data_IF_401821159199
#
_entry.id   IF_401821159199
#
_cell.length_a   1.000
_cell.length_b   1.000
_cell.length_c   1.000
_cell.angle_alpha   90.00
_cell.angle_beta   90.00
_cell.angle_gamma   90.00
#
_symmetry.space_group_name_H-M   'P 1'
#
loop_
_entity.id
_entity.type
_entity.pdbx_description
1 polymer ?
#
# COMPACT_ATOMS: atom_id res chain seq x y z
N UNK A 1 -7.00 -5.03 9.54
CA UNK A 1 -5.84 -5.58 9.95
C UNK A 1 -5.46 -4.78 9.12
N UNK A 2 -3.83 -4.26 9.32
CA UNK A 2 -3.22 -3.62 8.02
C UNK A 2 -1.40 -3.89 8.26
N UNK A 3 -0.76 -3.19 7.50
CA UNK A 3 0.67 -3.35 7.71
C UNK A 3 1.15 -2.29 8.57
N UNK A 4 1.22 -2.26 9.31
CA UNK A 4 2.07 -1.12 10.50
C UNK A 4 3.26 -0.56 10.10
N UNK A 5 3.60 -0.32 9.07
CA UNK A 5 4.43 0.69 8.57
C UNK A 5 5.44 1.53 9.30
N UNK A 6 6.72 1.54 9.69
CA UNK A 6 7.62 2.30 10.32
C UNK A 6 7.64 3.16 8.99
N UNK A 7 6.73 4.26 8.57
CA UNK A 7 7.61 5.11 7.33
C UNK A 7 7.70 6.58 7.27
N UNK A 8 9.20 6.76 7.23
CA UNK A 8 9.16 8.37 7.50
C UNK A 8 10.29 8.39 6.03
N UNK A 9 9.31 8.99 5.09
CA UNK A 9 10.25 9.26 4.05
C UNK A 9 11.19 10.35 3.67
N UNK A 10 12.42 10.31 3.32
CA UNK A 10 13.67 10.96 3.19
C UNK A 10 13.93 12.03 1.63
N UNK A 11 12.95 11.96 0.65
CA UNK A 11 12.65 12.87 -0.34
C UNK A 11 11.56 13.59 0.79
N UNK A 12 11.69 15.42 0.01
CA UNK A 12 10.44 15.97 0.01
C UNK A 12 9.53 16.07 -1.26
N UNK A 13 9.45 15.73 -1.91
CA UNK A 13 8.55 15.49 -3.22
C UNK A 13 8.48 13.99 -3.42
N UNK A 14 7.32 13.72 -3.77
CA UNK A 14 7.09 12.59 -4.96
C UNK A 14 7.12 12.46 -6.36
N UNK A 15 6.03 11.80 -7.63
CA UNK A 15 5.96 11.98 -8.48
C UNK A 15 5.64 13.14 -9.22
N UNK A 16 5.90 14.00 -9.88
CA UNK A 16 4.87 15.33 -10.37
C UNK A 16 4.71 16.46 -9.30
N UNK A 17 6.49 16.48 -8.84
CA UNK A 17 6.48 17.92 -7.74
C UNK A 17 5.73 17.49 -6.19
N UNK A 18 5.01 16.69 -6.20
CA UNK A 18 3.53 16.74 -5.26
C UNK A 18 4.79 16.59 -4.30
N UNK A 19 4.03 17.80 -2.82
CA UNK A 19 4.76 17.75 -1.88
C UNK A 19 4.99 16.15 -0.47
N UNK A 20 5.77 15.46 -0.39
CA UNK A 20 5.60 14.56 0.23
C UNK A 20 5.43 14.85 2.28
N UNK A 21 4.54 14.67 2.25
CA UNK A 21 3.99 14.91 3.77
C UNK A 21 4.19 13.74 4.76
N UNK A 22 5.31 14.06 5.99
CA UNK A 22 5.27 12.76 7.38
C UNK A 22 4.11 13.14 7.81
N UNK A 23 3.24 12.22 8.13
CA UNK A 23 2.14 11.63 9.39
C UNK A 23 1.68 10.90 9.50
N UNK A 24 1.14 10.24 10.51
CA UNK A 24 1.35 9.19 11.71
C UNK A 24 0.30 8.03 11.01
N UNK A 25 0.47 6.80 10.72
CA UNK A 25 -0.16 5.97 10.25
C UNK A 25 0.00 5.91 8.68
N UNK A 26 1.25 6.48 7.96
CA UNK A 26 1.35 6.87 6.66
C UNK A 26 1.60 5.88 6.22
N UNK A 27 0.79 4.68 4.86
CA UNK A 27 0.72 3.57 4.20
C UNK A 27 -0.14 2.31 4.93
N UNK A 28 -0.49 2.71 5.94
CA UNK A 28 -1.46 1.41 6.66
C UNK A 28 -2.25 1.25 6.14
N UNK A 29 -3.03 2.03 5.68
CA UNK A 29 -4.33 1.84 4.59
C UNK A 29 -4.45 1.31 3.47
N UNK A 30 -3.41 1.10 2.79
CA UNK A 30 -3.03 1.07 1.66
C UNK A 30 -3.24 -0.28 1.06
N UNK A 31 -3.67 -1.51 1.84
CA UNK A 31 -3.95 -2.58 2.14
C UNK A 31 -4.28 -2.87 3.51
N UNK A 32 -5.82 -3.59 3.31
CA UNK A 32 -6.76 -3.73 4.79
C UNK A 32 -7.36 -4.50 4.74
N UNK A 33 -7.54 -5.46 5.74
CA UNK A 33 -8.06 -6.62 5.98
C UNK A 33 -9.26 -6.37 6.86
N UNK A 34 -10.35 -6.00 6.22
CA UNK A 34 -11.08 -5.61 7.23
C UNK A 34 -12.43 -6.46 7.62
N UNK A 35 -12.21 -6.72 8.91
CA UNK A 35 -13.63 -7.77 9.60
C UNK A 35 -15.16 -6.97 10.06
N UNK A 36 -15.58 -7.39 8.62
CA UNK A 36 -17.20 -6.68 8.48
C UNK A 36 -17.93 -6.29 9.46
N UNK A 37 -17.75 -8.06 10.30
CA UNK A 37 -18.71 -8.26 11.49
C UNK A 37 -18.24 -7.02 13.41
N UNK A 38 -17.04 -6.04 12.77
CA UNK A 38 -15.85 -5.82 14.00
C UNK A 38 -17.94 -4.26 14.31
N UNK A 39 -17.97 -4.15 15.32
CA UNK A 39 -19.04 -2.96 15.85
C UNK A 39 -19.01 -1.74 15.08
N UNK A 40 -17.29 -1.30 15.56
CA UNK A 40 -17.06 -0.47 15.12
C UNK A 40 -16.62 0.48 13.77
N UNK A 41 -16.69 -1.15 12.82
CA UNK A 41 -16.97 -0.67 11.50
C UNK A 41 -18.02 -0.21 11.18
N UNK A 42 -19.15 -0.35 11.73
CA UNK A 42 -20.57 -0.27 10.90
C UNK A 42 -20.84 1.27 10.94
N UNK A 43 -19.88 2.30 11.28
CA UNK A 43 -20.11 3.53 10.93
C UNK A 43 -19.52 4.05 9.69
N UNK A 44 -18.50 3.16 8.70
CA UNK A 44 -18.11 3.17 7.54
C UNK A 44 -19.35 3.15 6.28
N UNK A 45 -20.48 3.66 6.48
CA UNK A 45 -21.21 4.56 6.05
C UNK A 45 -21.07 4.88 4.49
N UNK A 46 -21.97 5.19 3.65
CA UNK A 46 -21.40 6.06 2.46
C UNK A 46 -20.98 7.61 2.51
N UNK A 47 -22.52 7.92 3.41
CA UNK A 47 -22.11 9.21 4.00
C UNK A 47 -20.69 9.57 4.71
N UNK A 48 -21.03 8.53 5.82
CA UNK A 48 -19.64 9.07 6.71
C UNK A 48 -18.21 9.21 6.00
N UNK A 49 -18.29 8.38 4.88
CA UNK A 49 -16.99 8.10 4.12
C UNK A 49 -16.43 9.67 3.00
N UNK A 50 -17.67 9.69 2.41
CA UNK A 50 -18.00 10.95 1.41
C UNK A 50 -18.11 12.27 2.43
N UNK A 51 -18.31 12.56 3.70
CA UNK A 51 -18.08 13.77 5.05
C UNK A 51 -16.60 13.68 6.03
N UNK A 52 -16.39 12.52 5.79
CA UNK A 52 -14.99 12.46 6.82
C UNK A 52 -13.66 13.25 6.16
N UNK A 53 -12.58 13.43 6.90
CA UNK A 53 -11.45 13.56 6.48
C UNK A 53 -10.19 12.65 6.10
N UNK A 54 -9.97 12.89 5.24
CA UNK A 54 -8.92 11.51 4.47
C UNK A 54 -7.53 11.20 5.85
N UNK A 55 -7.69 12.39 6.72
CA UNK A 55 -6.56 11.67 7.84
C UNK A 55 -7.75 10.85 8.92
N UNK A 56 -9.50 11.11 8.87
CA UNK A 56 -9.84 10.45 9.78
C UNK A 56 -9.74 9.11 9.43
N UNK A 57 -9.71 8.93 8.15
CA UNK A 57 -10.05 7.22 7.17
C UNK A 57 -8.69 6.75 7.17
N UNK A 58 -7.87 7.22 6.70
CA UNK A 58 -6.85 6.91 6.72
C UNK A 58 -5.82 6.42 7.47
N UNK A 59 -6.22 6.80 8.96
CA UNK A 59 -5.58 6.97 10.12
C UNK A 59 -6.13 6.40 10.92
N UNK A 60 -7.40 5.36 10.70
CA UNK A 60 -8.51 4.53 11.14
C UNK A 60 -8.92 5.70 12.61
N UNK A 61 -9.12 6.88 12.96
CA UNK A 61 -9.16 7.04 14.24
C UNK A 61 -10.70 7.04 14.64
N UNK A 62 -11.45 6.30 14.33
CA UNK A 62 -12.58 5.52 14.97
C UNK A 62 -12.39 4.27 15.48
N UNK A 63 -11.21 4.19 15.51
CA UNK A 63 -10.41 2.70 16.25
C UNK A 63 -9.56 2.90 17.11
N UNK A 64 -9.53 2.82 18.75
CA UNK A 64 -8.51 2.10 19.35
C UNK A 64 -7.66 1.37 19.00
N UNK A 65 -5.89 1.85 19.03
CA UNK A 65 -4.87 0.83 18.39
C UNK A 65 -5.03 -0.94 18.85
N UNK A 66 -5.67 -0.84 20.29
CA UNK A 66 -6.07 -2.35 20.52
C UNK A 66 -6.78 -2.98 19.57
N UNK A 67 -7.48 -2.61 18.76
CA UNK A 67 -8.58 -2.82 17.77
C UNK A 67 -7.76 -2.94 16.42
N UNK A 68 -6.47 -2.36 16.00
CA UNK A 68 -5.87 -2.37 14.66
C UNK A 68 -5.00 -3.53 14.78
N UNK A 69 -5.01 -4.88 14.63
CA UNK A 69 -4.47 -5.71 14.29
C UNK A 69 -3.60 -5.79 13.07
N UNK A 70 -2.35 -6.39 13.73
CA UNK A 70 -0.99 -6.55 12.39
C UNK A 70 -1.11 -7.44 11.76
N UNK A 71 -0.97 -7.28 10.35
CA UNK A 71 -0.34 -7.97 8.98
C UNK A 71 1.03 -8.08 8.52
N UNK A 72 1.61 -9.11 8.43
CA UNK A 72 3.06 -9.20 8.08
C UNK A 72 3.39 -7.91 6.79
N UNK A 73 4.72 -7.40 6.68
CA UNK A 73 4.64 -5.99 5.58
C UNK A 73 5.21 -7.29 4.57
N UNK A 74 5.70 -7.95 4.32
CA UNK A 74 5.48 -8.28 2.99
C UNK A 74 3.77 -8.66 1.78
N UNK A 75 3.31 -8.92 2.72
CA UNK A 75 1.43 -8.50 2.13
C UNK A 75 1.02 -7.21 2.26
N UNK A 76 1.88 -6.24 2.41
CA UNK A 76 1.84 -5.10 1.90
C UNK A 76 3.50 -4.36 1.41
N UNK A 77 4.02 -4.80 0.80
CA UNK A 77 5.75 -4.22 0.48
C UNK A 77 5.78 -2.87 0.11
N UNK A 78 7.00 -2.19 0.71
CA UNK A 78 7.05 -1.33 -0.14
C UNK A 78 7.81 -1.01 -0.72
N UNK A 79 7.89 -0.63 -2.44
CA UNK A 79 9.11 -0.83 -3.08
C UNK A 79 10.09 0.24 -2.54
N UNK A 80 11.00 0.08 -2.58
CA UNK A 80 12.23 1.17 -2.26
C UNK A 80 12.35 1.22 -0.85
N UNK A 81 11.76 0.48 0.26
CA UNK A 81 11.98 0.97 1.46
C UNK A 81 11.72 -0.30 2.14
N UNK A 82 11.03 -1.29 2.31
CA UNK A 82 11.11 -2.50 2.78
C UNK A 82 12.70 -3.22 1.70
N UNK A 83 13.27 -4.19 2.28
CA UNK A 83 13.95 -5.06 2.10
C UNK A 83 14.04 -6.43 2.21
N UNK A 84 14.45 -7.00 0.88
CA UNK A 84 14.45 -8.88 0.87
C UNK A 84 15.94 -9.03 1.37
N UNK A 85 15.65 -10.47 1.89
CA UNK A 85 17.00 -11.09 2.34
C UNK A 85 16.57 -12.30 1.63
N UNK A 86 17.95 -12.17 0.92
CA UNK A 86 17.81 -13.63 0.20
C UNK A 86 18.33 -14.95 0.67
N UNK A 87 19.08 -14.99 2.11
CA UNK A 87 18.44 -15.67 3.08
C UNK A 87 17.40 -16.39 3.52
N UNK A 88 16.60 -15.38 4.08
CA UNK A 88 15.06 -15.66 4.44
C UNK A 88 14.00 -15.31 3.73
N UNK A 89 13.53 -16.77 3.36
CA UNK A 89 12.12 -16.20 2.00
C UNK A 89 11.37 -16.40 2.80
N UNK A 90 10.95 -16.30 3.84
CA UNK A 90 10.17 -15.65 4.82
C UNK A 90 9.77 -14.52 4.35
N UNK A 91 10.60 -13.56 4.17
CA UNK A 91 10.64 -11.93 4.14
C UNK A 91 10.37 -11.47 2.89
N UNK A 92 9.83 -12.42 1.95
CA UNK A 92 10.04 -12.32 0.38
C UNK A 92 8.45 -11.38 0.02
N UNK A 93 8.23 -10.68 -0.64
CA UNK A 93 7.34 -10.13 -1.31
C UNK A 93 6.12 -11.07 -1.69
N UNK A 94 4.89 -10.99 -0.83
CA UNK A 94 3.79 -11.44 -1.35
C UNK A 94 2.50 -10.40 -2.28
N UNK A 95 2.83 -9.91 -1.73
CA UNK A 95 1.85 -8.44 -2.66
C UNK A 95 3.29 -6.99 -2.51
N UNK A 96 3.61 -6.53 -3.49
CA UNK A 96 4.12 -5.48 -4.11
C UNK A 96 3.49 -4.44 -4.18
N UNK A 97 3.74 -3.08 -3.25
CA UNK A 97 3.09 -1.76 -3.26
C UNK A 97 4.19 -0.71 -3.76
N UNK A 98 3.90 -0.48 -5.27
CA UNK A 98 4.95 0.80 -6.03
C UNK A 98 4.26 2.25 -4.91
N UNK A 99 4.82 2.52 -3.46
CA UNK A 99 4.35 3.76 -3.20
C UNK A 99 4.72 5.16 -3.72
N UNK A 100 5.94 5.32 -4.43
CA UNK A 100 6.71 6.41 -5.12
C UNK A 100 5.98 6.70 -6.48
N UNK A 101 5.71 5.13 -7.11
CA UNK A 101 6.02 5.34 -8.75
C UNK A 101 5.88 3.83 -9.31
N UNK A 102 5.70 3.28 -10.15
CA UNK A 102 6.02 1.70 -11.09
C UNK A 102 6.43 1.86 -11.84
N UNK A 103 6.60 0.65 -12.93
CA UNK A 103 6.95 0.64 -14.08
C UNK A 103 6.38 1.43 -15.37
N UNK A 104 5.16 1.59 -14.95
CA UNK A 104 4.31 2.15 -15.87
C UNK A 104 4.86 3.85 -16.03
N UNK A 105 5.45 4.26 -15.35
CA UNK A 105 6.20 5.19 -15.74
C UNK A 105 7.76 5.76 -15.79
N UNK A 106 8.40 6.53 -17.15
CA UNK A 106 9.54 6.23 -17.81
C UNK A 106 10.67 6.52 -16.13
N UNK A 107 10.21 7.30 -15.65
CA UNK A 107 11.17 7.37 -14.83
C UNK A 107 11.02 6.54 -13.45
N UNK A 108 10.46 5.83 -13.15
CA UNK A 108 10.37 4.59 -12.18
C UNK A 108 10.82 2.98 -13.07
N UNK A 109 11.05 3.15 -14.65
CA UNK A 109 10.91 1.71 -15.24
C UNK A 109 11.58 0.40 -14.52
N UNK A 110 12.71 1.01 -14.19
CA UNK A 110 13.62 0.32 -13.08
C UNK A 110 13.96 0.20 -11.64
N UNK A 111 12.55 0.15 -11.22
CA UNK A 111 12.37 0.12 -9.87
C UNK A 111 12.40 -1.24 -9.73
N UNK A 112 12.32 -1.92 -8.19
CA UNK A 112 12.67 -3.07 -7.63
C UNK A 112 11.21 -3.99 -8.14
N UNK A 113 11.42 -5.20 -8.20
CA UNK A 113 10.35 -5.95 -9.18
C UNK A 113 9.72 -5.40 -10.45
N UNK A 114 10.17 -4.39 -11.03
CA UNK A 114 9.15 -4.52 -12.68
C UNK A 114 9.46 -5.19 -13.25
N UNK A 115 10.17 -6.10 -13.50
CA UNK A 115 9.89 -7.16 -14.44
C UNK A 115 8.57 -7.84 -14.44
N UNK A 116 8.41 -8.15 -12.85
CA UNK A 116 7.12 -8.94 -12.79
C UNK A 116 5.85 -8.09 -12.83
N UNK A 117 5.98 -7.38 -12.79
CA UNK A 117 5.04 -6.53 -13.05
C UNK A 117 4.59 -5.98 -14.94
N UNK A 118 5.85 -6.12 -15.40
CA UNK A 118 6.04 -5.91 -16.89
C UNK A 118 5.06 -7.30 -17.88
N UNK A 119 5.82 -8.84 -17.31
CA UNK A 119 5.62 -9.70 -17.08
C UNK A 119 4.19 -9.89 -17.06
N UNK A 120 3.66 -9.31 -16.17
CA UNK A 120 1.91 -9.70 -15.85
C UNK A 120 1.03 -9.09 -16.89
N UNK A 121 1.67 -7.76 -16.70
CA UNK A 121 1.00 -6.58 -18.36
C UNK A 121 0.77 -7.36 -19.66
N UNK A 122 1.99 -7.86 -20.14
CA UNK A 122 2.66 -8.46 -21.18
C UNK A 122 1.13 -10.14 -21.48
N UNK A 123 1.52 -10.51 -20.40
CA UNK A 123 0.64 -12.07 -20.33
C UNK A 123 -0.59 -11.57 -20.45
N UNK A 124 -1.34 -10.49 -19.78
CA UNK A 124 -2.62 -10.18 -20.05
C UNK A 124 -3.35 -9.40 -21.20
N UNK A 125 -2.03 -8.57 -21.86
CA UNK A 125 -2.35 -8.09 -23.25
C UNK A 125 -2.56 -8.89 -24.18
N UNK A 126 -1.69 -10.24 -23.86
CA UNK A 126 -1.88 -11.67 -25.28
C UNK A 126 -3.07 -12.09 -24.94
N UNK A 127 -3.73 -12.67 -23.98
CA UNK A 127 -4.98 -13.13 -23.46
C UNK A 127 -6.10 -11.93 -23.94
N UNK A 128 -6.19 -10.81 -23.93
CA UNK A 128 -7.34 -9.92 -23.95
C UNK A 128 -7.29 -9.43 -25.88
N UNK A 129 -6.00 -10.02 -26.49
CA UNK A 129 -6.45 -10.02 -27.89
C UNK A 129 -6.71 -11.06 -28.48
N UNK A 130 -6.83 -12.12 -28.11
CA UNK A 130 -7.30 -13.39 -28.29
C UNK A 130 -8.72 -13.47 -28.18
N UNK A 131 -9.69 -12.43 -27.83
CA UNK A 131 -10.90 -12.21 -27.49
C UNK A 131 -11.68 -12.02 -28.26
#
# INVERSE_FOLDING_TARGET
MCVQHDYTPKESTKMDGAVQTVYPRKNWSSMVLYNCGHPKNKILTPELVNTQTGAFLHRFTWLEDSEIGSVPFIWNFLVGHNKVDENDPSIQPKAIHYTTGGPWFEMWKNCEFADLWLSEMEAYKKETKQV
#
